data_IF_078593126409
#
_entry.id   IF_078593126409
#
_cell.length_a   1.000
_cell.length_b   1.000
_cell.length_c   1.000
_cell.angle_alpha   90.00
_cell.angle_beta   90.00
_cell.angle_gamma   90.00
#
_symmetry.space_group_name_H-M   'P 1'
#
loop_
_entity.id
_entity.type
_entity.pdbx_description
1 polymer ?
#
# COMPACT_ATOMS: atom_id res chain seq x y z
N UNK A 1 -7.51 -10.88 15.70
CA UNK A 1 -6.18 -11.23 14.78
C UNK A 1 -6.91 -9.33 13.95
N UNK A 2 -5.69 -9.18 13.35
CA UNK A 2 -6.31 -7.41 12.60
C UNK A 2 -5.77 -7.45 11.43
N UNK A 3 -6.14 -7.35 10.89
CA UNK A 3 -6.14 -7.70 9.22
C UNK A 3 -6.05 -6.02 8.69
N UNK A 4 -4.51 -6.13 7.89
CA UNK A 4 -3.90 -5.41 6.99
C UNK A 4 -4.09 -5.33 5.69
N UNK A 5 -4.67 -4.66 4.78
CA UNK A 5 -4.62 -4.81 3.46
C UNK A 5 -3.58 -3.49 2.82
N UNK A 6 -2.65 -3.99 1.84
CA UNK A 6 -1.77 -2.90 1.29
C UNK A 6 -1.70 -2.65 -0.37
N UNK A 7 -1.94 -1.94 -0.60
CA UNK A 7 -1.71 -1.53 -2.39
C UNK A 7 -0.74 -0.20 -2.54
N UNK A 8 -0.71 -0.56 -4.15
CA UNK A 8 -0.39 1.12 -4.85
C UNK A 8 -1.77 1.38 -5.03
N UNK A 9 -2.90 0.79 -5.95
CA UNK A 9 -4.40 1.26 -6.07
C UNK A 9 -4.99 1.82 -4.84
N UNK A 10 -5.22 3.12 -5.05
CA UNK A 10 -6.53 3.76 -4.22
C UNK A 10 -7.90 3.22 -4.19
N UNK A 11 -7.96 2.79 -5.86
CA UNK A 11 -9.28 3.07 -5.91
C UNK A 11 -9.67 1.29 -5.33
N UNK A 12 -8.84 0.47 -5.77
CA UNK A 12 -9.24 -1.21 -4.85
C UNK A 12 -8.89 -1.08 -3.08
N UNK A 13 -8.45 -0.04 -2.66
CA UNK A 13 -8.17 -0.07 -1.03
C UNK A 13 -9.51 0.46 -0.52
N UNK A 14 -10.30 1.72 -1.28
CA UNK A 14 -11.51 1.74 -1.20
C UNK A 14 -12.30 0.82 -0.83
N UNK A 15 -12.62 -0.64 -1.62
CA UNK A 15 -13.11 -1.61 -1.19
C UNK A 15 -12.99 -2.94 -0.70
N UNK A 16 -11.48 -2.42 0.27
CA UNK A 16 -11.11 -3.42 0.86
C UNK A 16 -12.69 -3.70 2.48
N UNK A 17 -12.54 -4.50 2.97
CA UNK A 17 -13.36 -5.04 4.25
C UNK A 17 -12.10 -5.05 5.56
N UNK A 18 -10.70 -4.71 5.03
CA UNK A 18 -9.51 -4.85 6.37
C UNK A 18 -10.12 -3.62 7.37
N UNK A 19 -9.56 -3.72 8.19
CA UNK A 19 -9.43 -2.90 9.64
C UNK A 19 -8.63 -2.26 9.63
N UNK A 20 -7.58 -2.23 8.49
CA UNK A 20 -6.86 -0.79 8.17
C UNK A 20 -6.17 -1.35 6.66
N UNK A 21 -6.67 -0.10 5.95
CA UNK A 21 -5.97 -0.10 4.52
C UNK A 21 -4.92 1.05 4.66
N UNK A 22 -3.76 0.26 3.66
CA UNK A 22 -2.59 1.27 3.50
C UNK A 22 -2.38 1.10 1.89
N UNK A 23 -2.57 2.55 1.64
CA UNK A 23 -2.29 2.69 0.24
C UNK A 23 -0.44 3.29 0.07
N UNK A 24 0.31 2.63 -0.52
CA UNK A 24 1.72 2.88 -0.72
C UNK A 24 2.16 3.23 -2.02
N UNK A 25 3.28 3.69 -2.17
CA UNK A 25 3.54 4.62 -3.54
C UNK A 25 2.92 5.37 -4.03
N UNK A 26 2.38 6.60 -2.93
CA UNK A 26 1.46 7.50 -3.69
C UNK A 26 2.25 8.36 -4.60
N UNK A 27 3.68 8.79 -4.64
CA UNK A 27 4.33 9.46 -5.43
C UNK A 27 5.13 8.35 -6.62
N UNK A 28 4.84 7.56 -6.67
CA UNK A 28 5.59 6.33 -7.68
C UNK A 28 4.59 6.12 -8.68
N UNK A 29 3.11 5.57 -8.27
CA UNK A 29 2.23 4.89 -8.60
C UNK A 29 0.87 6.58 -9.11
N UNK A 30 1.01 7.45 -8.03
CA UNK A 30 -0.39 8.33 -8.19
C UNK A 30 -1.47 7.72 -7.87
N UNK A 31 -1.67 6.42 -7.29
CA UNK A 31 -2.76 5.62 -6.57
C UNK A 31 -3.18 4.79 -7.83
N UNK A 32 -2.55 4.74 -9.04
CA UNK A 32 -3.28 3.84 -10.23
C UNK A 32 -2.95 2.96 -10.29
N UNK A 33 -2.16 2.29 -9.34
CA UNK A 33 -1.12 1.08 -8.67
C UNK A 33 0.38 0.68 -9.89
N UNK A 34 0.69 -0.81 -9.46
CA UNK A 34 2.07 -0.88 -9.70
C UNK A 34 2.14 -1.02 -11.74
N UNK A 35 1.15 -1.61 -12.45
CA UNK A 35 0.94 -1.62 -13.68
C UNK A 35 1.36 -2.66 -14.41
N UNK A 36 1.50 -4.22 -13.31
CA UNK A 36 2.27 -5.62 -13.62
C UNK A 36 3.46 -5.34 -13.13
N UNK A 37 4.25 -3.65 -13.02
CA UNK A 37 5.98 -3.98 -12.90
C UNK A 37 6.20 -3.96 -11.56
N UNK A 38 6.67 -5.32 -11.06
CA UNK A 38 7.40 -5.89 -9.35
C UNK A 38 8.24 -4.44 -8.86
N UNK A 39 9.20 -4.18 -9.90
CA UNK A 39 9.93 -3.37 -9.31
C UNK A 39 9.44 -1.82 -8.85
N UNK A 40 8.09 -1.56 -9.25
CA UNK A 40 7.09 -0.20 -9.28
C UNK A 40 6.78 -0.62 -7.63
N UNK A 41 6.60 -1.75 -8.13
CA UNK A 41 6.02 -2.07 -6.69
C UNK A 41 6.91 -1.86 -4.90
N UNK A 42 8.09 -2.65 -5.51
CA UNK A 42 9.02 -2.74 -4.71
C UNK A 42 9.45 -0.73 -4.31
N UNK A 43 9.27 -0.59 -5.18
CA UNK A 43 9.96 1.41 -5.28
C UNK A 43 8.76 2.14 -3.99
N UNK A 44 7.43 1.45 -4.76
CA UNK A 44 6.63 2.09 -3.57
C UNK A 44 6.25 1.68 -1.98
N UNK A 45 6.72 0.15 -1.87
CA UNK A 45 6.88 -0.40 -0.25
C UNK A 45 8.19 0.06 0.29
N UNK A 46 9.18 0.60 -0.31
CA UNK A 46 10.63 1.16 0.17
C UNK A 46 9.92 2.92 0.11
N UNK A 47 9.53 3.68 -0.11
CA UNK A 47 8.80 5.00 -0.18
C UNK A 47 8.16 5.05 1.00
N UNK A 48 6.96 4.71 1.30
CA UNK A 48 6.05 3.76 2.75
C UNK A 48 6.65 2.99 3.74
N UNK A 49 7.93 2.79 3.75
CA UNK A 49 8.59 1.78 4.54
C UNK A 49 7.98 2.36 5.94
N UNK A 50 8.00 3.43 6.54
CA UNK A 50 7.94 4.06 8.14
C UNK A 50 6.21 3.76 8.04
N UNK A 51 5.57 4.18 7.13
CA UNK A 51 4.18 3.90 7.35
C UNK A 51 3.82 2.02 7.54
N UNK A 52 4.62 1.27 6.92
CA UNK A 52 3.94 0.02 7.40
C UNK A 52 4.72 -0.11 8.48
N UNK A 53 5.80 -0.22 9.00
CA UNK A 53 6.41 0.01 9.77
C UNK A 53 5.57 0.48 11.55
N UNK A 54 4.84 1.22 11.01
CA UNK A 54 3.99 1.92 11.91
C UNK A 54 2.38 0.96 11.63
N UNK A 55 1.97 0.32 10.50
CA UNK A 55 0.89 -0.28 10.84
C UNK A 55 1.16 -1.83 11.28
N UNK A 56 2.09 -2.07 11.66
CA UNK A 56 2.41 -3.61 12.55
C UNK A 56 2.97 -3.27 13.69
N UNK A 57 3.47 -1.86 14.04
CA UNK A 57 3.35 -1.50 15.68
C UNK A 57 2.18 -1.40 16.43
N UNK A 58 1.89 -2.51 16.75
CA UNK A 58 0.92 -2.77 18.09
C UNK A 58 1.16 -4.03 18.99
#
# INVERSE_FOLDING_TARGET
>A
VEFIAVNTDAQVLRSSSADVTLQIGSNVTKGLGAGADPNKGREAAQEDRETIRQALDG
#
